data_IF_801940937980
#
_entry.id   IF_801940937980
#
_cell.length_a   1.000
_cell.length_b   1.000
_cell.length_c   1.000
_cell.angle_alpha   90.00
_cell.angle_beta   90.00
_cell.angle_gamma   90.00
#
_symmetry.space_group_name_H-M   'P 1'
#
loop_
_entity.id
_entity.type
_entity.pdbx_description
1 polymer ?
#
# COMPACT_ATOMS: atom_id res chain seq x y z
N UNK A 1 -32.42 -56.19 -23.73
CA UNK A 1 -31.48 -54.66 -24.07
C UNK A 1 -31.41 -53.57 -23.00
N UNK A 2 -30.65 -53.41 -21.96
CA UNK A 2 -29.82 -52.82 -20.91
C UNK A 2 -29.14 -51.30 -21.30
N UNK A 3 -29.33 -50.40 -21.62
CA UNK A 3 -28.28 -49.24 -22.00
C UNK A 3 -28.05 -48.35 -20.69
N UNK A 4 -26.46 -49.16 -21.14
CA UNK A 4 -25.43 -48.57 -18.97
C UNK A 4 -25.24 -47.13 -19.56
N UNK A 5 -25.60 -46.24 -19.10
CA UNK A 5 -25.69 -45.00 -18.90
C UNK A 5 -24.32 -44.80 -18.27
N UNK A 6 -23.41 -44.29 -18.93
CA UNK A 6 -21.76 -43.79 -18.56
C UNK A 6 -22.02 -42.27 -17.51
N UNK A 7 -22.05 -42.70 -16.35
CA UNK A 7 -22.17 -41.41 -15.85
C UNK A 7 -20.70 -40.65 -15.27
N UNK A 8 -20.33 -39.82 -16.40
CA UNK A 8 -18.98 -38.90 -16.72
C UNK A 8 -19.13 -37.98 -15.45
N UNK A 9 -18.00 -38.55 -14.49
CA UNK A 9 -17.94 -37.69 -13.39
C UNK A 9 -17.36 -36.49 -13.18
N UNK A 10 -17.42 -35.76 -13.90
CA UNK A 10 -16.79 -34.21 -13.93
C UNK A 10 -16.29 -34.18 -12.17
N UNK A 11 -14.84 -34.24 -12.23
CA UNK A 11 -13.93 -33.78 -11.40
C UNK A 11 -13.69 -32.04 -11.32
N UNK A 12 -14.70 -31.37 -10.96
CA UNK A 12 -14.20 -30.27 -10.52
C UNK A 12 -12.81 -30.00 -9.94
N UNK A 13 -11.87 -29.63 -10.61
CA UNK A 13 -10.73 -29.42 -10.02
C UNK A 13 -10.30 -27.87 -9.24
N UNK A 14 -10.79 -27.85 -7.80
CA UNK A 14 -10.45 -26.58 -7.12
C UNK A 14 -8.95 -26.17 -7.48
N UNK A 15 -9.11 -24.79 -8.41
CA UNK A 15 -7.49 -24.84 -8.12
C UNK A 15 -6.97 -24.12 -6.64
N UNK A 16 -5.75 -24.83 -6.26
CA UNK A 16 -5.40 -24.79 -5.32
C UNK A 16 -4.95 -23.42 -4.86
N UNK A 17 -5.39 -22.81 -3.54
CA UNK A 17 -4.89 -20.88 -3.36
C UNK A 17 -3.42 -21.25 -3.34
N UNK A 18 -2.72 -20.38 -3.89
CA UNK A 18 -0.88 -20.85 -3.88
C UNK A 18 -0.82 -19.97 -2.57
N UNK A 19 0.36 -20.67 -2.08
CA UNK A 19 0.76 -20.56 -0.71
C UNK A 19 1.05 -18.94 -0.57
N UNK A 20 1.25 -18.34 0.58
CA UNK A 20 1.08 -16.96 0.87
C UNK A 20 3.06 -16.55 0.42
N UNK A 21 3.85 -17.57 1.15
CA UNK A 21 5.48 -17.00 0.65
C UNK A 21 5.43 -17.30 -1.30
N UNK A 22 5.33 -18.34 -1.60
CA UNK A 22 4.82 -18.27 -3.35
C UNK A 22 4.65 -16.92 -3.92
N UNK A 23 3.11 -16.55 -3.21
CA UNK A 23 2.63 -15.81 -3.84
C UNK A 23 2.94 -14.35 -3.71
N UNK A 24 3.59 -13.95 -2.50
CA UNK A 24 4.82 -13.11 -2.38
C UNK A 24 5.61 -12.49 -2.47
N UNK A 25 6.53 -13.89 -2.99
CA UNK A 25 7.72 -13.80 -3.98
C UNK A 25 7.66 -13.43 -5.17
N UNK A 26 6.49 -13.72 -6.04
CA UNK A 26 5.53 -13.24 -7.12
C UNK A 26 6.37 -12.15 -8.16
N UNK A 27 6.96 -11.82 -9.27
CA UNK A 27 7.34 -11.01 -9.54
C UNK A 27 6.44 -9.95 -10.17
N UNK A 28 6.87 -8.64 -10.10
CA UNK A 28 5.63 -7.57 -10.66
C UNK A 28 6.52 -6.71 -11.70
N UNK A 29 5.78 -6.48 -12.98
CA UNK A 29 6.38 -5.80 -13.97
C UNK A 29 6.95 -4.57 -13.39
N UNK A 30 8.50 -4.41 -14.33
CA UNK A 30 9.13 -3.20 -14.16
C UNK A 30 8.08 -1.93 -14.17
N UNK A 31 7.30 -1.75 -15.24
CA UNK A 31 6.70 -0.52 -15.32
C UNK A 31 5.69 -0.47 -13.82
N UNK A 32 5.22 -1.19 -13.29
CA UNK A 32 4.31 -1.44 -12.12
C UNK A 32 5.45 -0.87 -11.16
N UNK A 33 6.40 -1.44 -10.87
CA UNK A 33 7.31 -1.01 -9.77
C UNK A 33 7.87 0.21 -10.17
N UNK A 34 8.15 0.76 -11.28
CA UNK A 34 8.66 2.50 -11.52
C UNK A 34 7.34 3.54 -11.08
N UNK A 35 6.01 3.13 -11.88
CA UNK A 35 4.93 3.98 -11.35
C UNK A 35 4.23 3.56 -10.16
N UNK A 36 4.75 2.55 -8.93
CA UNK A 36 4.01 2.78 -7.47
C UNK A 36 5.46 3.90 -7.20
N UNK A 37 6.68 3.57 -7.48
CA UNK A 37 7.72 4.37 -6.72
C UNK A 37 7.84 5.62 -6.97
N UNK A 38 7.68 6.35 -8.18
CA UNK A 38 7.59 7.60 -8.91
C UNK A 38 6.32 8.21 -8.07
N UNK A 39 5.02 7.78 -7.88
CA UNK A 39 3.46 7.90 -7.56
C UNK A 39 4.09 8.08 -6.16
N UNK A 40 4.85 7.47 -5.31
CA UNK A 40 5.19 7.55 -3.64
C UNK A 40 6.16 8.69 -3.79
N UNK A 41 7.03 8.66 -4.53
CA UNK A 41 7.69 9.81 -4.50
C UNK A 41 7.28 11.47 -4.67
N UNK A 42 6.27 11.43 -5.43
CA UNK A 42 5.61 12.44 -6.34
C UNK A 42 4.88 13.01 -5.02
N UNK A 43 3.67 12.48 -4.50
CA UNK A 43 2.77 12.66 -3.75
C UNK A 43 2.95 12.75 -2.90
N UNK A 44 4.35 12.07 -1.91
CA UNK A 44 5.07 12.17 -0.89
C UNK A 44 4.93 13.69 -0.65
N UNK A 45 6.20 13.72 -1.51
CA UNK A 45 6.72 15.90 -1.86
C UNK A 45 5.66 16.57 -2.23
N UNK A 46 4.34 16.25 -2.55
CA UNK A 46 3.69 17.11 -2.64
C UNK A 46 2.83 17.21 -0.90
N UNK A 47 2.45 16.58 -0.07
CA UNK A 47 1.62 16.51 0.74
C UNK A 47 2.61 16.90 1.88
N UNK A 48 3.80 16.40 2.16
CA UNK A 48 4.77 16.97 2.80
C UNK A 48 4.95 18.74 2.57
N UNK A 49 5.26 18.76 1.00
CA UNK A 49 5.66 20.27 0.85
C UNK A 49 4.01 21.56 1.48
N UNK A 50 2.82 20.91 1.64
CA UNK A 50 1.76 21.35 2.20
C UNK A 50 1.35 21.30 3.55
N UNK A 51 2.20 20.89 4.43
CA UNK A 51 2.44 21.28 6.08
C UNK A 51 2.98 22.67 6.17
N UNK A 52 2.01 23.03 6.89
CA UNK A 52 2.76 24.21 7.27
C UNK A 52 3.94 24.13 9.03
N UNK A 53 4.46 24.99 9.60
CA UNK A 53 5.36 24.97 10.46
C UNK A 53 4.58 24.77 11.30
N UNK A 54 4.79 23.93 12.65
CA UNK A 54 3.97 22.96 13.60
C UNK A 54 3.64 24.11 14.90
N UNK A 55 2.45 23.61 15.23
CA UNK A 55 1.86 24.94 16.43
C UNK A 55 2.46 24.37 17.59
N UNK A 56 2.78 23.24 18.04
CA UNK A 56 3.02 22.60 19.16
C UNK A 56 4.22 21.39 18.99
N UNK A 57 4.65 20.71 19.87
CA UNK A 57 5.62 19.27 19.78
C UNK A 57 4.80 18.62 19.11
N UNK A 58 5.23 17.55 18.52
CA UNK A 58 5.16 15.63 18.12
C UNK A 58 4.85 15.13 19.15
N UNK A 59 3.40 14.33 19.66
CA UNK A 59 3.49 13.44 20.62
C UNK A 59 4.58 12.33 20.41
N UNK A 60 4.57 11.91 21.63
CA UNK A 60 5.88 11.16 21.82
C UNK A 60 5.36 9.82 21.45
N UNK A 61 4.65 9.42 21.21
CA UNK A 61 4.38 7.86 20.21
C UNK A 61 4.44 8.46 18.94
N UNK A 62 4.41 9.38 18.02
CA UNK A 62 4.88 9.43 16.77
C UNK A 62 6.22 9.29 16.48
N UNK A 63 7.27 9.35 16.69
CA UNK A 63 8.38 8.73 17.40
C UNK A 63 8.25 7.91 16.65
N UNK A 64 7.84 6.73 17.35
CA UNK A 64 7.93 5.14 17.13
C UNK A 64 7.03 4.87 15.80
N UNK A 65 5.82 5.50 15.69
CA UNK A 65 4.93 5.30 14.50
C UNK A 65 6.09 5.94 13.38
N UNK A 66 6.73 7.04 13.34
CA UNK A 66 7.46 7.44 12.29
C UNK A 66 8.70 6.79 12.07
N UNK A 67 9.05 5.16 12.91
CA UNK A 67 9.82 4.07 12.80
C UNK A 67 9.42 3.28 11.67
N UNK A 68 8.21 3.09 12.10
CA UNK A 68 7.51 2.04 11.72
C UNK A 68 7.39 2.36 10.12
N UNK A 69 6.80 3.97 10.12
CA UNK A 69 6.61 4.36 8.41
C UNK A 69 7.75 4.28 7.74
N UNK A 70 8.98 4.22 8.04
CA UNK A 70 9.81 4.30 7.60
C UNK A 70 10.50 3.18 7.81
N UNK A 71 10.42 2.50 8.28
CA UNK A 71 11.17 0.61 7.88
C UNK A 71 10.13 0.35 6.77
N UNK A 72 8.59 0.42 6.91
CA UNK A 72 7.55 0.39 6.09
C UNK A 72 7.76 0.40 4.29
N UNK A 73 8.41 1.97 4.42
CA UNK A 73 8.36 2.78 3.55
C UNK A 73 10.21 2.02 2.49
N UNK A 74 10.76 1.63 3.45
CA UNK A 74 12.34 1.06 2.90
C UNK A 74 11.88 0.02 2.62
N UNK A 75 10.99 -0.82 3.15
CA UNK A 75 10.45 -2.33 2.42
C UNK A 75 9.93 -1.91 1.60
N UNK A 76 9.08 -1.21 1.20
CA UNK A 76 8.46 -0.75 -0.24
C UNK A 76 9.60 -0.63 -1.20
N UNK A 77 10.22 0.30 -0.95
CA UNK A 77 11.57 0.64 -1.63
C UNK A 77 12.21 -0.67 -2.10
N UNK A 78 12.81 -1.39 -0.96
CA UNK A 78 13.59 -2.63 -1.49
C UNK A 78 12.33 -3.68 -1.88
N UNK A 79 11.11 -3.94 -1.95
CA UNK A 79 10.32 -5.04 -2.53
C UNK A 79 10.20 -3.96 -4.27
N UNK A 80 9.93 -2.97 -4.40
CA UNK A 80 9.72 -2.27 -5.63
C UNK A 80 11.17 -2.89 -6.51
N UNK A 81 12.35 -2.20 -6.13
CA UNK A 81 13.91 -2.70 -6.39
C UNK A 81 14.33 -4.09 -6.87
N UNK A 82 13.70 -5.12 -6.14
CA UNK A 82 13.37 -6.80 -5.97
C UNK A 82 12.65 -7.23 -6.99
N UNK A 83 11.48 -6.09 -7.35
CA UNK A 83 10.42 -6.12 -8.29
C UNK A 83 9.50 -7.27 -7.58
N UNK A 84 9.10 -7.52 -6.50
CA UNK A 84 8.53 -8.53 -5.99
C UNK A 84 7.38 -7.44 -4.88
N UNK A 85 6.27 -8.62 -4.99
CA UNK A 85 5.00 -8.64 -4.86
C UNK A 85 5.01 -8.24 -3.58
N UNK A 86 5.95 -8.43 -2.28
CA UNK A 86 5.67 -7.89 -1.10
C UNK A 86 6.06 -6.81 -0.68
N UNK A 87 6.65 -5.94 -2.07
CA UNK A 87 6.82 -4.53 -2.19
C UNK A 87 5.75 -3.65 -2.45
N UNK A 88 4.62 -4.32 -3.21
CA UNK A 88 3.23 -3.58 -2.94
C UNK A 88 2.36 -3.81 -1.96
N UNK A 89 2.41 -4.83 -1.34
CA UNK A 89 1.57 -4.96 0.04
C UNK A 89 2.34 -4.31 1.07
N UNK A 90 3.96 -3.89 1.43
CA UNK A 90 4.35 -3.14 1.94
C UNK A 90 4.03 -1.65 1.65
N UNK A 91 3.75 -1.38 0.23
CA UNK A 91 3.39 -0.11 0.05
C UNK A 91 1.78 0.63 0.15
N UNK A 92 0.80 -0.54 0.32
CA UNK A 92 -0.09 -0.34 0.98
C UNK A 92 -0.32 -0.30 2.31
N UNK A 93 0.68 -1.16 3.12
CA UNK A 93 0.90 -0.35 4.60
C UNK A 93 1.33 1.16 4.53
N UNK A 94 2.44 1.01 4.32
CA UNK A 94 2.91 2.65 3.88
C UNK A 94 2.23 3.66 4.02
N UNK A 95 0.97 3.54 2.78
CA UNK A 95 0.29 4.49 2.84
C UNK A 95 -1.02 4.29 3.51
N UNK A 96 -1.56 3.20 4.41
CA UNK A 96 -2.38 3.32 5.34
C UNK A 96 -1.48 4.03 6.64
N UNK A 97 -0.54 3.89 7.07
CA UNK A 97 0.15 4.39 7.93
C UNK A 97 0.39 5.97 8.15
N UNK A 98 0.99 6.52 6.17
CA UNK A 98 0.68 7.56 5.92
C UNK A 98 -0.94 8.76 6.12
N UNK A 99 -1.96 7.99 6.15
CA UNK A 99 -2.70 8.74 5.95
C UNK A 99 -3.25 8.44 7.33
N UNK A 100 -3.41 7.66 8.11
CA UNK A 100 -3.15 7.63 10.11
C UNK A 100 -2.35 8.80 10.72
N UNK A 101 -0.93 8.92 9.81
CA UNK A 101 -0.57 10.53 10.43
C UNK A 101 -1.46 12.00 9.93
N UNK A 102 -1.61 11.63 8.87
CA UNK A 102 -2.47 13.08 8.60
C UNK A 102 -3.62 13.27 9.06
N UNK A 103 -4.50 12.04 9.41
CA UNK A 103 -5.48 12.05 10.34
C UNK A 103 -5.01 12.62 11.67
N UNK A 104 -3.83 12.16 12.43
CA UNK A 104 -3.16 12.58 13.99
C UNK A 104 -2.80 13.98 13.84
N UNK A 105 -2.29 14.76 12.85
CA UNK A 105 -1.71 16.23 12.72
C UNK A 105 -3.06 16.83 13.44
N UNK A 106 -4.37 17.44 12.97
CA UNK A 106 -5.07 18.02 13.53
C UNK A 106 -5.62 17.25 14.43
N UNK A 107 -5.83 16.02 14.89
CA UNK A 107 -6.36 15.81 16.42
C UNK A 107 -5.47 15.85 17.78
N UNK A 108 -3.61 16.45 17.43
CA UNK A 108 -2.90 16.13 18.34
C UNK A 108 -2.42 17.90 18.60
N UNK A 109 -3.19 18.42 17.93
CA UNK A 109 -3.08 19.90 17.60
C UNK A 109 -1.89 20.29 17.15
N UNK A 110 -0.80 19.28 16.64
CA UNK A 110 0.62 19.80 16.23
C UNK A 110 0.42 20.45 15.33
N UNK A 111 -0.51 20.20 14.27
CA UNK A 111 -0.68 21.34 13.13
C UNK A 111 -2.10 22.24 12.96
N UNK A 112 -2.26 23.05 12.49
CA UNK A 112 -4.12 23.87 13.08
C UNK A 112 -4.30 23.43 11.53
N UNK A 113 -5.65 23.01 11.72
CA UNK A 113 -6.70 22.32 10.53
C UNK A 113 -6.54 23.35 9.44
N UNK A 114 -6.95 23.00 8.44
CA UNK A 114 -6.60 24.21 7.39
C UNK A 114 -6.67 23.49 5.72
N UNK A 115 -7.01 24.06 4.45
CA UNK A 115 -7.20 23.78 3.42
C UNK A 115 -5.71 22.80 2.95
N UNK A 116 -4.69 22.82 3.13
CA UNK A 116 -3.27 21.75 3.33
C UNK A 116 -3.79 20.69 3.52
N UNK A 117 -4.48 20.68 5.28
CA UNK A 117 -5.11 19.32 5.12
C UNK A 117 -5.87 18.31 3.90
N UNK A 118 -6.35 18.95 3.69
CA UNK A 118 -7.23 18.54 3.00
C UNK A 118 -6.43 17.98 1.28
N UNK A 119 -5.46 18.53 0.95
CA UNK A 119 -4.53 18.00 -0.03
C UNK A 119 -3.52 16.58 0.82
N UNK A 120 -3.05 17.10 1.76
CA UNK A 120 -2.36 15.89 2.57
C UNK A 120 -3.03 14.91 2.55
N UNK A 121 -4.50 14.63 2.80
CA UNK A 121 -5.66 13.31 1.91
C UNK A 121 -6.11 13.09 1.12
N UNK A 122 -5.94 14.13 0.51
CA UNK A 122 -6.34 13.91 -1.12
C UNK A 122 -4.70 12.34 -1.63
N UNK A 123 -3.60 13.39 -1.24
CA UNK A 123 -2.50 12.72 -1.80
C UNK A 123 -2.42 10.76 -1.34
N UNK A 124 -2.62 10.89 0.11
CA UNK A 124 -2.51 9.82 1.07
C UNK A 124 -3.58 8.80 0.65
N UNK A 125 -4.88 9.20 0.29
CA UNK A 125 -6.01 8.50 -0.22
C UNK A 125 -5.52 8.01 -1.74
N UNK A 126 -5.34 8.62 -2.57
CA UNK A 126 -4.72 8.38 -3.40
C UNK A 126 -3.34 6.94 -3.80
N UNK A 127 -2.26 7.23 -2.46
CA UNK A 127 -1.50 6.56 -1.91
C UNK A 127 -1.77 4.56 -2.29
N UNK A 128 -3.04 4.91 -1.19
CA UNK A 128 -3.94 3.90 -0.83
C UNK A 128 -4.73 3.72 -2.25
N UNK A 129 -5.33 4.08 -2.54
CA UNK A 129 -5.99 3.69 -3.91
C UNK A 129 -5.37 3.03 -5.15
N UNK A 130 -4.29 3.94 -5.14
CA UNK A 130 -3.22 3.26 -6.69
C UNK A 130 -2.30 1.96 -5.37
N UNK A 131 -2.13 1.91 -4.35
CA UNK A 131 -0.88 0.55 -3.64
C UNK A 131 -2.14 -0.48 -3.89
N UNK A 132 -3.37 -0.34 -3.50
CA UNK A 132 -4.60 -1.62 -3.68
C UNK A 132 -4.37 -1.97 -4.98
N UNK A 133 -5.01 -0.93 -5.88
CA UNK A 133 -5.40 -1.25 -7.46
C UNK A 133 -4.08 -1.90 -7.83
N UNK A 134 -2.72 -1.70 -7.69
CA UNK A 134 -1.37 -2.55 -8.27
C UNK A 134 -1.43 -4.13 -7.75
N UNK A 135 -1.77 -3.91 -6.23
CA UNK A 135 -1.76 -5.13 -5.68
C UNK A 135 -2.81 -6.21 -5.66
N UNK A 136 -3.82 -5.74 -6.48
CA UNK A 136 -4.97 -6.50 -7.08
C UNK A 136 -4.66 -6.71 -8.27
N UNK A 137 -4.09 -6.06 -9.28
CA UNK A 137 -3.70 -6.23 -10.65
C UNK A 137 -2.26 -6.82 -10.71
N UNK A 138 -1.65 -7.07 -9.85
CA UNK A 138 -0.64 -8.20 -9.73
C UNK A 138 -0.77 -9.70 -9.63
N UNK A 139 -1.75 -10.39 -10.40
CA UNK A 139 -2.08 -11.87 -10.38
C UNK A 139 -1.78 -12.17 -11.39
N UNK A 140 -1.23 -13.27 -11.25
CA UNK A 140 -0.23 -14.58 -12.06
C UNK A 140 -0.79 -14.80 -13.63
#
# INVERSE_FOLDING_TARGET
MISTEERVTTTTVVAERPDTRSWLAERISTEAAVLIGATWYVLFLIATGLEPRPTAPAPTWSVALSMVFLATLAITAGGLLARRRWGLLASLGAAGLFTAFSVACPISDHHGLAAWWFGQMACALALVGVSAFALARARA
#
